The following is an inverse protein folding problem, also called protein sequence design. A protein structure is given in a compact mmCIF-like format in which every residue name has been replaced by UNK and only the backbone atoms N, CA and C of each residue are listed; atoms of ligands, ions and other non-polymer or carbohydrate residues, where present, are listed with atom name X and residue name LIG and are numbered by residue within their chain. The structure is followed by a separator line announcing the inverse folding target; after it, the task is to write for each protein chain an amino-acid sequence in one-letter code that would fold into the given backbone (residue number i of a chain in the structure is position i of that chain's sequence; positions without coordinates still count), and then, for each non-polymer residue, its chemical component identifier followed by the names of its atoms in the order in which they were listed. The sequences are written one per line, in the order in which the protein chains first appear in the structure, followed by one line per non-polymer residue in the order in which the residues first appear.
data_IF_029129915099
#
_entry.id   IF_029129915099
#
_cell.length_a   1.000
_cell.length_b   1.000
_cell.length_c   1.000
_cell.angle_alpha   90.00
_cell.angle_beta   90.00
_cell.angle_gamma   90.00
#
_symmetry.space_group_name_H-M   'P 1'
#
loop_
_entity.id
_entity.type
_entity.pdbx_description
1 polymer ?
#
# COMPACT_ATOMS: atom_id res chain seq x y z
N UNK A 1 8.20 -20.68 14.58
CA UNK A 1 8.74 -20.11 13.61
C UNK A 1 8.53 -19.70 12.39
N UNK A 2 8.45 -20.87 11.66
CA UNK A 2 8.23 -21.09 9.92
C UNK A 2 6.49 -20.77 9.47
N UNK A 3 5.42 -20.95 10.46
CA UNK A 3 4.23 -20.38 10.61
C UNK A 3 4.55 -19.04 10.40
N UNK A 4 5.11 -18.31 11.41
CA UNK A 4 5.06 -16.85 11.67
C UNK A 4 5.65 -15.97 10.56
N UNK A 5 6.99 -16.97 9.94
CA UNK A 5 7.04 -16.27 8.04
C UNK A 5 6.40 -16.36 7.01
N UNK A 6 5.45 -17.46 7.04
CA UNK A 6 4.54 -17.75 6.10
C UNK A 6 3.09 -16.67 6.25
N UNK A 7 2.88 -16.24 7.70
CA UNK A 7 2.07 -15.96 7.92
C UNK A 7 2.09 -13.99 7.02
N UNK A 8 3.50 -13.69 7.32
CA UNK A 8 3.84 -12.50 7.28
C UNK A 8 3.93 -12.23 5.57
N UNK A 9 4.84 -13.47 4.85
CA UNK A 9 4.50 -13.81 3.26
C UNK A 9 3.33 -13.34 3.09
N UNK A 10 2.27 -14.01 3.47
CA UNK A 10 0.29 -14.34 2.59
C UNK A 10 0.25 -12.77 2.92
N UNK A 11 0.72 -12.03 4.02
CA UNK A 11 0.01 -10.56 4.20
C UNK A 11 0.87 -9.72 3.05
N UNK A 12 2.04 -9.79 2.90
CA UNK A 12 2.99 -9.23 1.78
C UNK A 12 2.51 -9.53 0.77
N UNK A 13 2.24 -10.65 0.39
CA UNK A 13 1.96 -10.99 -1.13
C UNK A 13 0.62 -10.29 -1.58
N UNK A 14 -0.63 -10.34 -0.61
CA UNK A 14 -2.00 -9.79 -0.62
C UNK A 14 -1.69 -8.48 -1.03
N UNK A 15 -1.07 -7.49 -0.21
CA UNK A 15 -1.01 -6.25 -0.03
C UNK A 15 -0.33 -5.81 -1.63
N UNK A 16 0.76 -6.59 -1.82
CA UNK A 16 1.55 -6.04 -2.98
C UNK A 16 0.40 -6.48 -4.94
N UNK A 17 -0.13 -7.81 -4.27
CA UNK A 17 -0.75 -7.93 -5.40
C UNK A 17 -1.91 -6.93 -5.57
N UNK A 18 -2.95 -6.68 -4.55
CA UNK A 18 -3.65 -5.18 -4.99
C UNK A 18 -3.54 -3.64 -5.57
N UNK A 19 -1.79 -3.43 -5.19
CA UNK A 19 -1.24 -2.57 -5.40
C UNK A 19 -1.06 -2.74 -7.43
N UNK A 20 -0.29 -4.24 -8.05
CA UNK A 20 0.13 -3.87 -8.92
C UNK A 20 -1.02 -4.23 -9.76
N UNK A 21 -2.36 -4.61 -9.38
CA UNK A 21 -3.62 -5.22 -10.31
C UNK A 21 -4.32 -3.81 -10.20
N UNK A 22 -3.80 -2.82 -9.66
CA UNK A 22 -4.51 -1.46 -9.97
C UNK A 22 -3.45 -0.68 -10.32
N UNK A 23 -2.39 -0.49 -10.49
CA UNK A 23 -1.35 -0.28 -11.08
C UNK A 23 -1.19 -0.28 -12.90
N UNK A 24 -1.51 -1.73 -12.79
CA UNK A 24 -1.33 -2.62 -14.34
C UNK A 24 -3.30 -1.88 -15.04
N UNK A 25 -4.00 -1.55 -14.28
CA UNK A 25 -5.33 -1.12 -15.03
C UNK A 25 -5.11 0.20 -14.93
N UNK A 26 -4.94 1.26 -14.55
CA UNK A 26 -4.37 2.37 -14.78
C UNK A 26 -3.03 2.90 -15.59
N UNK A 27 -2.24 1.78 -16.09
CA UNK A 27 -1.42 1.94 -17.13
C UNK A 27 -2.21 1.71 -18.12
N UNK A 28 -3.44 1.06 -18.21
CA UNK A 28 -4.22 0.38 -19.57
C UNK A 28 -4.69 1.65 -19.94
N UNK A 29 -5.81 1.90 -18.68
CA UNK A 29 -7.27 2.83 -18.80
C UNK A 29 -6.66 4.25 -18.50
N UNK A 30 -5.07 4.76 -18.28
CA UNK A 30 -5.03 6.29 -17.70
C UNK A 30 -6.08 7.06 -17.28
N UNK A 31 -7.39 5.81 -16.13
CA UNK A 31 -8.35 6.45 -15.44
C UNK A 31 -7.83 6.82 -14.15
N UNK A 32 -8.60 8.05 -13.53
CA UNK A 32 -7.76 8.87 -12.36
C UNK A 32 -8.09 7.75 -10.90
N UNK A 33 -9.45 7.37 -11.08
CA UNK A 33 -9.86 6.31 -10.05
C UNK A 33 -9.21 4.80 -10.11
N UNK A 34 -8.77 4.40 -11.14
CA UNK A 34 -7.42 3.28 -10.94
C UNK A 34 -5.82 3.64 -10.52
N UNK A 35 -5.85 4.94 -10.48
CA UNK A 35 -4.06 5.46 -9.90
C UNK A 35 -4.74 6.02 -8.67
N UNK A 36 -5.96 6.83 -8.09
CA UNK A 36 -6.33 6.20 -6.76
C UNK A 36 -6.48 5.09 -5.88
N UNK A 37 -7.06 4.14 -6.57
CA UNK A 37 -7.02 2.71 -5.78
C UNK A 37 -5.50 2.61 -5.67
N UNK A 38 -4.54 2.54 -6.37
CA UNK A 38 -3.37 2.32 -6.71
C UNK A 38 -2.49 2.70 -5.54
N UNK A 39 -2.91 3.90 -5.25
CA UNK A 39 -2.25 4.70 -4.33
C UNK A 39 -2.52 4.75 -3.18
N UNK A 40 -3.87 4.15 -2.60
CA UNK A 40 -4.57 3.89 -1.75
C UNK A 40 -4.03 2.22 -1.03
N UNK A 41 -3.81 1.64 -2.18
CA UNK A 41 -3.51 0.01 -1.95
C UNK A 41 -1.85 0.28 -1.48
N UNK A 42 -1.25 1.14 -2.26
CA UNK A 42 0.13 1.24 -1.41
C UNK A 42 0.45 1.82 -0.14
N UNK A 43 -0.83 3.24 -0.13
CA UNK A 43 -0.67 3.49 1.41
C UNK A 43 -0.90 2.77 2.33
N UNK A 44 -1.55 1.40 2.21
CA UNK A 44 -2.18 0.38 2.90
C UNK A 44 -0.85 -0.69 3.44
N UNK A 45 -0.18 -0.78 2.27
CA UNK A 45 0.97 -1.78 2.38
C UNK A 45 1.76 -0.86 2.98
N UNK A 46 2.54 0.35 3.27
CA UNK A 46 3.32 1.41 3.83
C UNK A 46 2.91 1.24 5.07
N UNK A 47 1.52 1.55 5.41
CA UNK A 47 1.23 1.50 6.98
C UNK A 47 1.23 0.21 7.95
N UNK A 48 1.66 -0.91 7.24
CA UNK A 48 1.61 -2.16 7.72
C UNK A 48 2.97 -2.49 7.77
N UNK A 49 4.12 -2.62 6.97
CA UNK A 49 5.51 -3.33 6.58
C UNK A 49 6.35 -1.87 6.94
N UNK A 50 6.03 -0.54 6.70
CA UNK A 50 6.99 0.82 7.16
C UNK A 50 7.41 1.53 8.48
N UNK A 51 8.22 0.84 9.57
CA UNK A 51 7.55 0.68 10.26
C UNK A 51 8.44 2.46 10.84
N UNK A 52 8.77 3.14 9.80
CA UNK A 52 9.49 4.52 9.96
C UNK A 52 8.40 5.78 9.59
N UNK A 53 8.28 6.40 10.87
CA UNK A 53 7.24 7.28 11.40
C UNK A 53 7.62 9.00 9.56
N UNK A 54 8.77 9.06 9.58
CA UNK A 54 9.04 9.96 8.26
C UNK A 54 8.48 9.73 7.11
N UNK A 55 8.35 7.99 6.55
CA UNK A 55 7.69 7.37 5.81
C UNK A 55 5.99 7.53 5.29
N UNK A 56 5.71 7.57 6.66
CA UNK A 56 4.23 7.62 6.79
C UNK A 56 3.70 9.20 6.72
N UNK A 57 4.50 9.82 7.29
CA UNK A 57 4.27 11.05 6.89
C UNK A 57 4.54 11.97 5.61
N UNK A 58 5.74 10.88 4.64
CA UNK A 58 5.87 11.84 3.48
C UNK A 58 4.41 11.19 2.27
N UNK A 59 4.26 10.41 2.44
CA UNK A 59 2.89 9.49 1.82
C UNK A 59 1.71 9.94 2.52
N UNK A 60 1.34 10.36 3.49
CA UNK A 60 -0.18 10.76 4.01
C UNK A 60 -0.44 12.15 4.23
N UNK A 61 0.95 12.71 4.02
CA UNK A 61 0.91 13.99 4.33
C UNK A 61 0.41 14.66 6.10
N UNK A 62 0.57 15.72 6.05
CA UNK A 62 0.21 16.56 7.49
C UNK A 62 -1.22 15.78 8.13
N UNK A 63 -2.21 15.16 7.03
CA UNK A 63 -3.42 14.51 7.57
C UNK A 63 -3.23 13.83 8.83
N UNK A 64 -2.77 13.33 9.68
CA UNK A 64 -2.26 12.52 10.93
C UNK A 64 -2.14 13.31 11.86
N UNK A 65 -1.70 14.84 11.72
CA UNK A 65 -1.36 15.37 12.45
C UNK A 65 -3.06 16.28 13.55
N UNK A 66 -3.88 15.98 12.63
CA UNK A 66 -5.13 16.73 13.11
C UNK A 66 -6.07 16.02 13.67
N UNK A 67 -5.82 14.95 14.72
CA UNK A 67 -7.07 14.36 15.36
C UNK A 67 -6.35 14.05 16.84
#
# INVERSE_FOLDING_TARGET
MSADVTHLETRVERHLREYSEHRERFEVSRDIKDALAAGRAWSRFLAEFVPDGKTKEAVHGDALRRR
#
